data_IF_634865712292
#
_entry.id   IF_634865712292
#
_cell.length_a   1.000
_cell.length_b   1.000
_cell.length_c   1.000
_cell.angle_alpha   90.00
_cell.angle_beta   90.00
_cell.angle_gamma   90.00
#
_symmetry.space_group_name_H-M   'P 1'
#
loop_
_entity.id
_entity.type
_entity.pdbx_description
1 polymer ?
#
# COMPACT_ATOMS: atom_id res chain seq x y z
N UNK A 1 -3.88 55.94 47.61
CA UNK A 1 -4.95 55.35 48.69
C UNK A 1 -5.56 54.63 48.21
N UNK A 2 -5.34 53.34 48.60
CA UNK A 2 -4.43 52.41 49.93
C UNK A 2 -4.05 51.03 48.99
N UNK A 3 -3.07 51.12 48.81
CA UNK A 3 -2.58 49.28 48.61
C UNK A 3 -3.23 48.38 50.19
N UNK A 4 -3.43 46.84 49.39
CA UNK A 4 -3.60 45.95 50.28
C UNK A 4 -3.04 44.70 49.51
N UNK A 5 -1.29 45.06 50.24
CA UNK A 5 -0.34 43.61 49.76
C UNK A 5 -1.38 42.63 50.87
N UNK A 6 -1.74 41.84 49.99
CA UNK A 6 -1.76 40.57 50.50
C UNK A 6 -0.23 39.39 50.01
N UNK A 7 0.11 39.42 51.19
CA UNK A 7 1.24 38.54 52.03
C UNK A 7 0.73 37.23 51.37
N UNK A 8 0.65 36.39 50.35
CA UNK A 8 0.42 35.08 50.73
C UNK A 8 1.46 34.88 51.30
N UNK A 9 2.10 33.11 51.87
CA UNK A 9 3.14 32.80 52.10
C UNK A 9 3.98 32.41 50.84
N UNK A 10 5.34 32.89 50.97
CA UNK A 10 6.02 32.19 49.74
C UNK A 10 6.70 31.13 49.79
N UNK A 11 5.43 30.73 49.24
CA UNK A 11 5.89 29.31 48.77
C UNK A 11 6.92 28.94 47.71
N UNK A 12 7.93 28.74 48.19
CA UNK A 12 9.41 28.87 47.60
C UNK A 12 8.88 27.89 46.20
N UNK A 13 8.34 28.01 44.84
CA UNK A 13 8.25 27.08 44.13
C UNK A 13 9.77 26.95 43.60
N UNK A 14 10.18 25.46 43.95
CA UNK A 14 11.43 25.05 43.29
C UNK A 14 11.06 24.84 42.01
N UNK A 15 12.74 25.55 41.43
CA UNK A 15 12.91 25.97 40.26
C UNK A 15 13.22 24.74 39.33
N UNK A 16 12.29 24.17 38.90
CA UNK A 16 12.22 23.25 37.94
C UNK A 16 12.40 23.35 36.61
N UNK A 17 13.22 22.92 36.74
CA UNK A 17 13.66 22.87 35.06
C UNK A 17 12.73 21.70 34.28
N UNK A 18 11.30 22.94 33.61
CA UNK A 18 10.41 21.73 32.43
C UNK A 18 11.16 21.73 31.35
N UNK A 19 10.61 19.98 30.67
CA UNK A 19 11.10 20.34 29.15
C UNK A 19 10.54 21.36 28.17
N UNK A 20 11.08 21.51 27.36
CA UNK A 20 10.62 23.08 26.69
C UNK A 20 9.33 22.61 26.17
N UNK A 21 9.12 21.04 25.53
CA UNK A 21 7.83 20.91 24.68
C UNK A 21 6.67 21.13 25.82
N UNK A 22 6.85 20.98 27.15
CA UNK A 22 5.71 20.54 27.94
C UNK A 22 4.46 21.41 27.88
N UNK A 23 4.59 22.32 27.33
CA UNK A 23 3.42 23.46 27.77
C UNK A 23 2.78 23.24 26.45
N UNK A 24 3.18 22.82 25.49
CA UNK A 24 2.92 23.15 23.48
C UNK A 24 2.32 21.31 23.91
N UNK A 25 2.91 20.37 24.60
CA UNK A 25 1.87 18.90 24.44
C UNK A 25 0.77 19.17 25.91
N UNK A 26 0.68 19.73 26.98
CA UNK A 26 -0.53 19.81 27.65
C UNK A 26 -1.34 20.59 27.05
N UNK A 27 -1.18 21.63 26.17
CA UNK A 27 -1.75 22.34 25.32
C UNK A 27 -2.58 21.44 24.13
N UNK A 28 -2.17 20.80 23.88
CA UNK A 28 -2.43 19.88 22.82
C UNK A 28 -3.42 18.94 22.75
N UNK A 29 -2.94 18.41 24.55
CA UNK A 29 -4.35 17.51 25.41
C UNK A 29 -5.68 18.32 25.73
N UNK A 30 -5.50 19.62 25.51
CA UNK A 30 -6.74 20.57 26.23
C UNK A 30 -7.32 21.06 25.15
N UNK A 31 -6.37 21.12 23.51
CA UNK A 31 -7.11 21.77 22.47
C UNK A 31 -8.18 21.87 22.09
N UNK A 32 -9.40 20.76 22.75
CA UNK A 32 -10.40 20.21 21.90
C UNK A 32 -11.83 20.23 23.18
N UNK A 33 -12.27 21.30 23.58
CA UNK A 33 -13.02 21.44 24.73
C UNK A 33 -14.36 20.82 24.23
N UNK A 34 -15.31 20.28 24.55
CA UNK A 34 -16.38 20.26 24.36
C UNK A 34 -17.23 21.37 24.24
N UNK A 35 -18.24 21.55 22.81
CA UNK A 35 -19.17 22.85 23.15
C UNK A 35 -20.12 22.47 24.23
N UNK A 36 -20.69 23.01 25.19
CA UNK A 36 -21.46 22.91 26.08
C UNK A 36 -23.32 23.52 25.48
N UNK A 37 -24.27 22.70 25.70
CA UNK A 37 -25.33 23.10 25.31
C UNK A 37 -26.59 22.65 26.30
N UNK A 38 -27.07 23.67 26.81
CA UNK A 38 -28.27 23.21 27.52
C UNK A 38 -29.71 22.78 26.67
N UNK A 39 -30.55 21.51 26.76
CA UNK A 39 -31.81 21.86 26.43
C UNK A 39 -32.95 22.90 26.65
N UNK A 40 -33.40 22.88 25.66
CA UNK A 40 -33.61 22.82 24.01
C UNK A 40 -32.46 23.34 23.48
N UNK A 41 -32.16 22.78 22.00
CA UNK A 41 -31.46 23.71 21.56
C UNK A 41 -31.34 23.23 19.89
N UNK A 42 -31.13 23.47 18.74
CA UNK A 42 -31.11 22.88 17.54
C UNK A 42 -29.45 22.66 17.46
N UNK A 43 -29.04 21.92 16.84
CA UNK A 43 -27.70 21.74 15.93
C UNK A 43 -27.68 21.23 15.04
N UNK A 44 -26.73 21.59 13.84
CA UNK A 44 -26.14 21.25 12.83
C UNK A 44 -24.93 20.84 12.49
N UNK A 45 -24.50 20.10 11.16
CA UNK A 45 -22.84 19.53 11.39
C UNK A 45 -23.42 19.52 9.68
N UNK A 46 -22.27 20.46 8.95
CA UNK A 46 -21.45 19.79 7.90
C UNK A 46 -20.80 18.86 8.07
N UNK A 47 -20.04 17.96 7.37
CA UNK A 47 -18.79 17.54 7.09
C UNK A 47 -18.74 17.94 5.24
N UNK A 48 -17.50 18.63 4.91
CA UNK A 48 -16.98 18.65 3.68
C UNK A 48 -15.40 18.01 3.70
N UNK A 49 -15.24 17.39 2.57
CA UNK A 49 -14.35 16.30 1.79
C UNK A 49 -13.32 17.69 1.19
N UNK A 50 -12.33 18.30 1.48
CA UNK A 50 -11.20 18.84 1.02
C UNK A 50 -10.02 18.20 0.54
N UNK A 51 -9.53 17.35 1.04
CA UNK A 51 -8.37 16.26 0.68
C UNK A 51 -7.41 17.03 1.67
N UNK A 52 -6.30 15.99 1.67
CA UNK A 52 -5.06 16.98 2.81
C UNK A 52 -4.84 18.24 2.76
N UNK A 53 -4.56 19.08 0.81
CA UNK A 53 -4.26 20.26 0.72
C UNK A 53 -5.83 20.89 0.77
N UNK A 54 -6.57 20.95 1.73
CA UNK A 54 -8.10 21.85 1.51
C UNK A 54 -7.69 22.79 3.05
N UNK A 55 -6.90 22.34 3.54
CA UNK A 55 -6.60 23.24 4.73
C UNK A 55 -7.04 24.97 4.28
N UNK A 56 -6.45 25.30 4.05
CA UNK A 56 -5.88 26.88 3.45
C UNK A 56 -7.42 27.55 2.77
N UNK A 57 -8.28 26.51 2.00
CA UNK A 57 -9.21 27.07 2.09
C UNK A 57 -10.74 27.09 3.07
N UNK A 58 -10.44 25.76 3.74
CA UNK A 58 -11.40 25.55 4.81
C UNK A 58 -11.40 26.69 5.80
N UNK A 59 -9.78 27.09 6.62
CA UNK A 59 -9.45 28.16 6.91
C UNK A 59 -9.80 29.47 6.38
N UNK A 60 -9.74 29.95 5.06
CA UNK A 60 -10.20 31.20 4.49
C UNK A 60 -11.36 31.00 4.63
N UNK A 61 -12.20 30.13 4.45
CA UNK A 61 -13.60 30.04 4.23
C UNK A 61 -14.15 30.47 5.93
N UNK A 62 -13.55 29.88 7.30
CA UNK A 62 -14.15 30.24 8.53
C UNK A 62 -13.92 31.82 8.65
N UNK A 63 -12.58 32.13 7.93
CA UNK A 63 -11.99 33.83 8.14
C UNK A 63 -13.40 34.58 7.40
N UNK A 64 -13.77 34.27 6.91
CA UNK A 64 -14.65 35.08 6.34
C UNK A 64 -16.19 35.23 7.10
N UNK A 65 -16.29 33.89 7.91
CA UNK A 65 -17.70 34.37 8.95
C UNK A 65 -17.01 35.00 9.67
N UNK A 66 -15.56 34.95 10.13
CA UNK A 66 -15.22 35.43 11.81
C UNK A 66 -15.53 36.95 11.54
N UNK A 67 -14.97 37.17 10.30
CA UNK A 67 -14.71 38.59 10.21
C UNK A 67 -16.48 39.52 9.69
N UNK A 68 -17.30 38.88 9.19
CA UNK A 68 -18.81 39.06 9.51
C UNK A 68 -19.11 39.94 10.54
N UNK A 69 -18.77 38.69 11.75
CA UNK A 69 -19.56 38.78 12.91
C UNK A 69 -18.50 39.61 14.12
N UNK A 70 -17.44 39.99 13.48
CA UNK A 70 -16.51 40.65 14.17
C UNK A 70 -15.67 39.92 15.12
N UNK A 71 -15.51 38.49 14.55
CA UNK A 71 -14.58 37.60 15.59
C UNK A 71 -13.26 37.57 15.22
N UNK A 72 -12.63 36.56 16.01
CA UNK A 72 -11.03 36.32 15.97
C UNK A 72 -10.88 35.31 14.38
N UNK A 73 -9.72 35.72 13.22
CA UNK A 73 -9.79 35.02 12.70
C UNK A 73 -8.93 33.77 13.24
N UNK A 74 -9.29 32.61 12.58
CA UNK A 74 -8.55 31.54 12.90
C UNK A 74 -6.76 31.40 12.02
N UNK A 75 -5.57 31.49 13.22
CA UNK A 75 -4.27 31.75 12.68
C UNK A 75 -3.93 30.69 11.58
N UNK A 76 -2.51 31.11 11.38
CA UNK A 76 -2.33 30.64 10.04
C UNK A 76 -2.18 28.80 9.92
N UNK A 77 -1.88 28.15 11.21
CA UNK A 77 -2.09 26.94 11.37
C UNK A 77 -2.92 26.46 12.88
N UNK A 78 -4.16 27.10 12.69
CA UNK A 78 -5.15 26.43 13.53
C UNK A 78 -5.67 24.86 12.92
N UNK A 79 -6.14 24.61 13.69
CA UNK A 79 -7.07 23.29 13.24
C UNK A 79 -8.38 23.11 13.99
N UNK A 80 -8.50 23.97 14.32
CA UNK A 80 -9.94 24.46 14.22
C UNK A 80 -10.16 25.93 14.85
N UNK A 81 -11.81 26.43 15.07
CA UNK A 81 -11.95 27.11 15.16
C UNK A 81 -12.96 27.98 15.76
N UNK A 82 -13.32 28.40 16.53
CA UNK A 82 -15.03 29.04 17.34
C UNK A 82 -15.38 30.31 17.13
N UNK A 83 -15.98 29.72 16.64
CA UNK A 83 -17.42 32.27 16.26
C UNK A 83 -18.00 31.37 17.18
N UNK A 84 -18.39 32.79 18.33
CA UNK A 84 -19.45 32.59 19.12
C UNK A 84 -20.28 34.01 18.81
N UNK A 85 -21.77 33.99 17.97
CA UNK A 85 -22.09 35.14 17.22
C UNK A 85 -23.67 35.89 18.34
N UNK A 86 -22.93 35.86 19.56
CA UNK A 86 -23.75 35.88 20.79
C UNK A 86 -25.38 35.61 20.59
N UNK A 87 -25.66 34.56 19.94
CA UNK A 87 -27.15 33.70 20.23
C UNK A 87 -26.70 32.31 19.07
N UNK A 88 -25.83 32.07 18.69
CA UNK A 88 -25.67 30.83 18.27
C UNK A 88 -23.70 30.48 17.98
N UNK A 89 -23.32 29.38 18.22
CA UNK A 89 -21.79 28.83 17.93
C UNK A 89 -21.53 28.68 16.59
N UNK A 90 -20.72 28.57 16.05
CA UNK A 90 -19.84 27.52 14.75
C UNK A 90 -18.48 27.13 15.02
N UNK A 91 -18.69 25.65 15.23
CA UNK A 91 -17.24 25.47 15.68
C UNK A 91 -16.65 24.64 14.15
N UNK A 92 -15.74 25.01 13.16
CA UNK A 92 -14.91 24.60 12.67
C UNK A 92 -14.14 23.47 13.19
N UNK A 93 -13.88 22.75 12.54
CA UNK A 93 -12.49 21.39 12.86
C UNK A 93 -11.94 20.67 11.83
N UNK A 94 -10.78 20.68 11.72
CA UNK A 94 -9.90 20.28 10.72
C UNK A 94 -9.59 18.98 11.19
N UNK A 95 -9.56 18.03 10.49
CA UNK A 95 -9.13 16.73 10.58
C UNK A 95 -8.42 16.30 9.00
N UNK A 96 -7.63 14.69 9.08
CA UNK A 96 -6.56 14.64 8.18
C UNK A 96 -7.48 15.03 6.58
N UNK A 97 -8.57 14.38 5.93
CA UNK A 97 -9.01 14.66 4.80
C UNK A 97 -10.44 15.10 4.92
N UNK A 98 -11.00 15.84 5.96
CA UNK A 98 -12.03 16.39 5.92
C UNK A 98 -12.06 17.38 7.17
N UNK A 99 -12.90 18.52 6.58
CA UNK A 99 -13.66 19.91 7.83
C UNK A 99 -14.79 19.30 8.42
N UNK A 100 -15.26 19.38 9.72
CA UNK A 100 -16.80 19.29 9.96
C UNK A 100 -17.08 20.84 10.55
N UNK A 101 -17.83 21.48 10.41
CA UNK A 101 -18.84 22.56 10.51
C UNK A 101 -19.85 22.55 10.86
N UNK A 102 -20.22 22.96 12.84
CA UNK A 102 -20.61 22.32 13.83
C UNK A 102 -21.12 24.00 14.62
N UNK A 103 -22.85 24.15 13.94
CA UNK A 103 -23.36 24.58 14.63
C UNK A 103 -24.25 24.74 15.61
N UNK A 104 -24.33 25.63 16.54
CA UNK A 104 -25.06 25.00 17.99
C UNK A 104 -25.45 25.84 17.83
N UNK A 105 -27.27 26.22 18.44
CA UNK A 105 -28.18 27.24 18.34
C UNK A 105 -28.95 27.01 19.76
N UNK A 106 -28.66 27.29 20.83
CA UNK A 106 -29.89 27.35 21.88
C UNK A 106 -31.01 27.97 21.91
N UNK A 107 -32.08 27.17 22.20
CA UNK A 107 -33.57 27.43 21.99
C UNK A 107 -34.28 27.50 23.87
N UNK A 108 -35.09 28.36 23.66
CA UNK A 108 -35.72 28.95 25.00
C UNK A 108 -36.86 27.52 24.69
N UNK A 109 -37.34 26.85 23.43
CA UNK A 109 -38.45 26.54 22.64
C UNK A 109 -38.24 25.67 21.69
N UNK A 110 -38.65 24.11 21.28
CA UNK A 110 -38.63 23.39 20.16
C UNK A 110 -40.08 23.26 19.75
N UNK A 111 -40.95 23.36 18.39
CA UNK A 111 -41.92 23.02 18.12
C UNK A 111 -41.72 21.44 17.98
N UNK A 112 -42.72 20.95 18.70
CA UNK A 112 -42.99 19.48 18.63
C UNK A 112 -43.00 18.55 17.40
N UNK A 113 -43.29 19.32 16.19
CA UNK A 113 -43.49 18.84 15.28
C UNK A 113 -41.70 18.35 14.83
N UNK A 114 -40.99 18.98 15.26
CA UNK A 114 -39.35 18.71 15.16
C UNK A 114 -38.51 19.50 13.30
N UNK A 115 -37.87 19.93 13.36
CA UNK A 115 -36.86 20.33 12.35
C UNK A 115 -37.62 21.04 11.58
N UNK A 116 -39.13 22.10 11.60
CA UNK A 116 -39.43 23.23 11.22
C UNK A 116 -38.22 24.29 11.14
N UNK A 117 -37.92 24.07 12.14
CA UNK A 117 -36.39 25.12 12.25
C UNK A 117 -35.22 24.47 12.15
N UNK A 118 -33.80 24.98 12.16
CA UNK A 118 -32.69 24.26 12.37
C UNK A 118 -31.84 25.22 12.57
N UNK A 119 -30.34 24.85 12.90
CA UNK A 119 -29.10 25.76 13.25
C UNK A 119 -29.00 26.22 12.46
N UNK A 120 -29.30 26.09 10.80
CA UNK A 120 -28.63 26.64 9.93
C UNK A 120 -29.09 28.10 9.37
N UNK A 121 -30.45 28.10 10.20
CA UNK A 121 -30.97 29.23 9.96
C UNK A 121 -30.63 30.46 10.11
N UNK A 122 -29.82 30.53 11.60
CA UNK A 122 -29.04 31.67 11.67
C UNK A 122 -27.74 31.80 11.04
N UNK A 123 -27.48 30.88 10.12
CA UNK A 123 -26.11 30.84 9.13
C UNK A 123 -26.11 31.66 8.00
N UNK A 124 -25.57 32.80 7.30
CA UNK A 124 -25.60 33.77 5.96
C UNK A 124 -25.81 32.44 4.97
N UNK A 125 -26.65 32.63 3.91
CA UNK A 125 -27.23 31.31 3.17
C UNK A 125 -26.41 31.18 1.59
N UNK A 126 -25.61 32.41 1.31
CA UNK A 126 -24.27 32.62 0.91
C UNK A 126 -23.32 31.88 1.29
N UNK A 127 -22.99 32.19 2.59
CA UNK A 127 -21.66 31.44 2.95
C UNK A 127 -21.70 30.17 3.33
N UNK A 128 -23.11 29.53 3.38
CA UNK A 128 -23.33 28.03 3.30
C UNK A 128 -23.43 27.54 1.67
N UNK A 129 -23.51 28.29 0.94
CA UNK A 129 -23.61 28.19 -0.42
C UNK A 129 -22.26 27.85 -1.17
N UNK A 130 -20.86 28.72 -0.43
CA UNK A 130 -19.73 28.54 -0.84
C UNK A 130 -18.96 28.07 0.07
N UNK A 131 -19.54 26.74 0.26
CA UNK A 131 -18.90 25.83 1.03
C UNK A 131 -17.71 25.48 0.91
N UNK A 132 -16.43 24.76 0.99
CA UNK A 132 -15.33 24.38 0.21
C UNK A 132 -15.19 23.01 0.47
N UNK A 133 -14.75 22.26 -0.84
CA UNK A 133 -14.90 20.91 -0.84
C UNK A 133 -16.38 20.08 -1.17
N UNK A 134 -16.16 18.87 -1.07
CA UNK A 134 -17.49 18.18 -1.37
C UNK A 134 -18.41 17.52 -0.11
N UNK A 135 -19.46 18.05 0.16
CA UNK A 135 -20.27 17.48 1.68
C UNK A 135 -20.36 16.22 1.42
N UNK A 136 -19.86 15.44 2.36
CA UNK A 136 -20.37 13.95 2.13
C UNK A 136 -21.27 13.74 3.46
N UNK A 137 -21.56 14.28 4.46
CA UNK A 137 -22.86 14.15 5.58
C UNK A 137 -22.56 15.51 5.96
N UNK A 138 -24.37 15.45 6.45
CA UNK A 138 -24.97 16.46 6.89
C UNK A 138 -25.96 16.14 8.23
N UNK A 139 -26.24 16.31 9.03
CA UNK A 139 -26.91 16.11 10.35
C UNK A 139 -27.62 17.17 10.70
N UNK A 140 -28.56 16.58 11.34
CA UNK A 140 -29.59 18.33 12.35
C UNK A 140 -29.79 17.10 13.79
N UNK A 141 -29.51 17.81 14.62
CA UNK A 141 -29.95 17.41 15.92
C UNK A 141 -31.07 18.08 16.51
N UNK A 142 -32.18 17.91 17.06
CA UNK A 142 -32.99 18.59 17.96
C UNK A 142 -32.75 18.10 19.36
N UNK A 143 -32.23 18.99 20.20
CA UNK A 143 -32.00 18.54 21.83
C UNK A 143 -33.37 18.84 22.36
N UNK A 144 -33.94 17.88 22.86
CA UNK A 144 -35.38 18.56 23.64
C UNK A 144 -35.34 17.85 25.04
N UNK A 145 -36.43 18.36 26.35
CA UNK A 145 -36.47 17.67 27.19
C UNK A 145 -37.41 16.29 27.64
N UNK A 146 -37.72 16.43 26.72
CA UNK A 146 -38.85 14.95 26.56
C UNK A 146 -39.25 14.47 25.03
N UNK A 147 -39.30 13.37 24.62
CA UNK A 147 -39.71 12.62 23.57
C UNK A 147 -41.00 13.39 23.12
N UNK A 148 -40.99 13.65 22.06
CA UNK A 148 -42.00 14.05 21.20
C UNK A 148 -43.36 12.80 20.88
N UNK A 149 -44.84 12.94 21.01
CA UNK A 149 -45.46 11.82 21.12
C UNK A 149 -45.44 11.39 19.47
N UNK A 150 -44.96 11.64 18.75
CA UNK A 150 -44.70 11.64 17.40
C UNK A 150 -43.28 11.65 16.99
N UNK A 151 -42.69 10.68 16.37
CA UNK A 151 -41.28 10.93 15.81
C UNK A 151 -41.10 11.43 15.02
N UNK A 152 -40.47 12.33 14.33
CA UNK A 152 -40.55 12.77 12.94
C UNK A 152 -39.40 11.96 11.71
N UNK A 153 -39.93 11.01 11.99
CA UNK A 153 -38.85 9.54 11.10
C UNK A 153 -40.61 8.88 10.29
N UNK A 154 -40.08 8.73 9.01
CA UNK A 154 -41.20 7.93 8.25
C UNK A 154 -41.02 6.00 8.07
N UNK A 155 -40.01 6.12 8.48
CA UNK A 155 -39.50 4.44 8.71
C UNK A 155 -40.23 4.06 9.85
N UNK A 156 -40.50 2.41 10.41
CA UNK A 156 -40.58 1.83 11.21
C UNK A 156 -39.04 1.23 11.65
N UNK A 157 -37.59 1.46 10.55
CA UNK A 157 -36.76 1.01 11.29
C UNK A 157 -35.93 1.69 12.01
N UNK A 158 -36.91 2.74 13.01
CA UNK A 158 -36.06 4.13 14.09
C UNK A 158 -35.30 2.81 15.17
N UNK A 159 -33.92 3.34 15.32
CA UNK A 159 -33.21 3.06 15.86
C UNK A 159 -33.49 3.60 17.46
N UNK A 160 -33.18 3.45 18.57
CA UNK A 160 -33.59 4.48 19.82
C UNK A 160 -32.41 3.61 20.73
N UNK A 161 -31.74 4.55 21.66
CA UNK A 161 -31.11 4.02 22.90
C UNK A 161 -30.43 4.90 23.83
N UNK A 162 -31.42 4.23 25.04
CA UNK A 162 -31.13 5.16 26.54
C UNK A 162 -29.31 4.71 26.37
N UNK A 163 -28.60 6.04 27.02
CA UNK A 163 -27.71 6.42 27.02
C UNK A 163 -27.22 7.03 28.43
N UNK A 164 -25.49 7.12 28.50
CA UNK A 164 -25.20 8.00 29.44
C UNK A 164 -26.42 7.42 31.48
N UNK A 165 -26.32 5.89 31.51
CA UNK A 165 -27.00 6.07 32.67
C UNK A 165 -28.61 6.17 32.86
N UNK A 166 -29.55 6.34 31.54
CA UNK A 166 -30.32 7.30 31.40
C UNK A 166 -31.11 8.42 31.60
N UNK A 167 -29.46 9.52 31.50
CA UNK A 167 -29.88 10.97 31.45
C UNK A 167 -30.55 11.20 30.54
N UNK A 168 -29.60 10.42 29.07
CA UNK A 168 -30.17 10.88 27.62
C UNK A 168 -30.59 9.69 26.71
N UNK A 169 -31.54 9.93 25.86
CA UNK A 169 -31.90 9.20 24.54
C UNK A 169 -31.86 9.85 23.32
N UNK A 170 -31.11 8.95 22.41
CA UNK A 170 -31.00 9.26 21.13
C UNK A 170 -32.00 8.43 20.51
N UNK A 171 -32.88 9.21 19.17
CA UNK A 171 -33.67 8.35 18.21
C UNK A 171 -32.81 8.81 16.81
N UNK A 172 -32.75 7.94 15.67
CA UNK A 172 -33.00 8.06 14.52
C UNK A 172 -33.06 7.33 13.42
N UNK A 173 -33.42 7.25 12.43
CA UNK A 173 -33.59 6.07 11.01
C UNK A 173 -32.08 6.03 10.32
N UNK A 174 -31.10 7.20 10.37
CA UNK A 174 -30.32 7.24 10.02
C UNK A 174 -30.62 7.81 8.45
N UNK A 175 -32.10 8.24 7.98
CA UNK A 175 -32.18 8.42 6.77
C UNK A 175 -31.63 9.92 6.53
N UNK A 176 -31.59 10.31 4.96
CA UNK A 176 -31.78 12.01 4.79
C UNK A 176 -33.07 12.27 5.27
N UNK A 177 -33.42 13.33 5.50
CA UNK A 177 -34.69 14.57 5.48
C UNK A 177 -34.81 14.84 3.85
N UNK A 178 -35.86 15.66 3.67
CA UNK A 178 -36.01 16.44 2.41
C UNK A 178 -35.03 16.96 2.37
N UNK A 179 -34.38 18.01 3.00
CA UNK A 179 -33.41 19.19 3.08
C UNK A 179 -31.94 17.95 2.44
N UNK A 180 -32.09 16.86 2.84
CA UNK A 180 -30.96 16.05 2.47
C UNK A 180 -29.88 15.96 3.27
N UNK A 181 -31.05 16.07 4.98
CA UNK A 181 -29.72 16.30 6.24
C UNK A 181 -30.07 14.60 6.67
N UNK A 182 -29.25 13.90 7.48
CA UNK A 182 -29.29 12.84 8.76
C UNK A 182 -30.67 13.49 9.33
N UNK A 183 -31.36 13.16 10.13
CA UNK A 183 -32.25 13.75 11.60
C UNK A 183 -31.65 12.99 12.67
N UNK A 184 -31.73 13.56 13.85
CA UNK A 184 -31.51 12.97 15.34
C UNK A 184 -32.54 13.67 16.35
N UNK A 185 -32.73 12.90 17.26
CA UNK A 185 -33.91 13.44 18.20
C UNK A 185 -33.03 12.92 19.63
N UNK A 186 -32.38 14.03 20.51
CA UNK A 186 -31.40 13.82 21.51
C UNK A 186 -32.53 14.20 22.60
N UNK A 187 -33.06 13.54 23.26
CA UNK A 187 -34.03 13.67 24.45
C UNK A 187 -32.85 13.68 26.03
N UNK A 188 -32.73 14.88 26.26
CA UNK A 188 -31.88 15.62 27.57
C UNK A 188 -32.69 15.27 28.45
N UNK A 189 -32.63 14.33 29.51
CA UNK A 189 -33.68 14.58 30.70
C UNK A 189 -32.76 14.68 31.73
N UNK A 190 -31.62 15.24 32.52
CA UNK A 190 -31.19 15.93 33.18
C UNK A 190 -30.33 16.88 32.67
N UNK A 191 -30.50 17.86 33.51
CA UNK A 191 -29.59 18.89 33.35
C UNK A 191 -27.86 18.64 33.07
N UNK A 192 -27.36 19.47 32.36
CA UNK A 192 -25.75 19.19 32.54
C UNK A 192 -25.22 19.61 30.60
N UNK A 193 -24.86 21.11 30.80
CA UNK A 193 -24.72 21.19 29.33
C UNK A 193 -23.65 20.79 28.51
N UNK A 194 -22.39 20.56 29.40
CA UNK A 194 -21.34 19.66 29.38
C UNK A 194 -21.28 18.61 28.93
N UNK A 195 -22.22 17.69 29.54
CA UNK A 195 -22.55 16.17 29.54
C UNK A 195 -23.50 15.92 27.70
N UNK A 196 -24.22 16.94 27.68
CA UNK A 196 -25.08 17.24 26.15
C UNK A 196 -24.57 17.33 25.23
N UNK A 197 -23.28 18.36 25.44
CA UNK A 197 -22.22 18.36 24.52
C UNK A 197 -21.16 17.17 24.05
N UNK A 198 -20.48 16.66 25.24
CA UNK A 198 -20.04 15.67 24.83
C UNK A 198 -21.14 14.54 23.87
N UNK A 199 -22.56 14.21 24.10
CA UNK A 199 -23.54 13.00 23.70
C UNK A 199 -23.38 13.75 22.35
N UNK A 200 -23.59 15.03 21.93
CA UNK A 200 -23.66 15.27 20.68
C UNK A 200 -22.24 15.45 19.78
N UNK A 201 -21.64 15.54 20.48
CA UNK A 201 -20.38 15.82 19.94
C UNK A 201 -20.36 14.25 19.58
N UNK A 202 -20.17 13.20 19.97
CA UNK A 202 -20.15 11.50 19.58
C UNK A 202 -21.17 11.03 18.91
N UNK A 203 -22.32 11.63 18.89
CA UNK A 203 -23.21 11.32 17.85
C UNK A 203 -23.21 12.05 16.61
N UNK A 204 -22.53 13.03 16.14
CA UNK A 204 -22.10 13.48 15.15
C UNK A 204 -21.44 12.65 14.73
N UNK A 205 -20.44 12.64 15.57
CA UNK A 205 -18.81 12.00 14.84
C UNK A 205 -19.06 10.35 14.71
N UNK A 206 -20.23 9.99 15.59
CA UNK A 206 -20.67 8.58 14.84
C UNK A 206 -21.36 8.81 13.08
N UNK A 207 -21.93 9.85 12.88
CA UNK A 207 -22.75 9.79 11.70
C UNK A 207 -21.31 10.30 10.86
N UNK A 208 -20.44 11.46 10.99
CA UNK A 208 -19.36 11.35 10.57
C UNK A 208 -18.30 10.57 9.78
N UNK A 209 -17.68 9.90 11.11
CA UNK A 209 -17.25 8.50 10.79
C UNK A 209 -17.94 7.24 9.88
N UNK A 210 -19.04 7.10 9.65
CA UNK A 210 -19.89 6.05 9.41
C UNK A 210 -19.56 5.79 7.91
N UNK A 211 -19.83 7.53 7.43
CA UNK A 211 -19.98 7.85 6.38
C UNK A 211 -18.39 7.60 5.46
N UNK A 212 -17.58 8.77 6.35
CA UNK A 212 -16.17 8.03 6.01
C UNK A 212 -15.47 6.57 5.94
N UNK A 213 -16.03 5.75 6.87
CA UNK A 213 -15.72 4.19 6.92
C UNK A 213 -16.40 3.61 5.31
N UNK A 214 -17.57 4.35 4.73
CA UNK A 214 -18.44 3.85 3.95
C UNK A 214 -17.97 4.17 2.10
N UNK A 215 -16.78 4.86 2.35
CA UNK A 215 -16.15 5.75 1.31
C UNK A 215 -15.57 4.68 0.94
N UNK A 216 -15.05 4.03 1.41
CA UNK A 216 -13.92 2.74 0.88
C UNK A 216 -14.69 1.47 0.58
N UNK A 217 -16.34 1.61 0.49
CA UNK A 217 -17.03 0.46 0.05
C UNK A 217 -16.77 0.17 -1.32
N UNK A 218 -17.02 1.51 -2.63
CA UNK A 218 -17.28 0.78 -3.72
C UNK A 218 -15.93 0.98 -4.34
N UNK A 219 -14.90 1.60 -3.43
CA UNK A 219 -13.10 1.19 -3.97
C UNK A 219 -13.14 -0.74 -3.59
N UNK A 220 -13.34 -0.96 -3.10
CA UNK A 220 -13.23 -2.61 -2.46
C UNK A 220 -14.21 -3.32 -3.50
N UNK A 221 -15.61 -2.96 -4.07
CA UNK A 221 -16.43 -3.73 -5.16
C UNK A 221 -15.66 -3.69 -6.41
N UNK A 222 -15.03 -2.49 -6.73
CA UNK A 222 -14.09 -2.26 -8.18
C UNK A 222 -13.09 -3.09 -7.68
N UNK A 223 -11.97 -3.24 -6.57
CA UNK A 223 -11.16 -3.79 -6.48
C UNK A 223 -11.74 -4.87 -6.61
N UNK A 224 -12.06 -6.16 -5.81
CA UNK A 224 -12.59 -7.20 -6.29
C UNK A 224 -12.71 -7.87 -7.76
N UNK A 225 -13.41 -6.74 -8.36
CA UNK A 225 -13.30 -7.35 -9.65
C UNK A 225 -12.20 -7.51 -10.09
N UNK A 226 -11.63 -6.49 -10.11
CA UNK A 226 -9.62 -6.42 -10.66
C UNK A 226 -9.03 -7.64 -10.41
N UNK A 227 -9.34 -7.56 -9.12
CA UNK A 227 -8.40 -8.75 -8.82
C UNK A 227 -8.73 -10.35 -9.30
N UNK A 228 -9.95 -10.78 -8.90
CA UNK A 228 -10.57 -11.41 -10.19
C UNK A 228 -9.90 -11.49 -11.26
N UNK A 229 -10.06 -10.64 -12.47
CA UNK A 229 -9.12 -10.68 -13.52
C UNK A 229 -8.10 -11.33 -13.78
N UNK A 230 -6.96 -10.48 -12.18
CA UNK A 230 -5.70 -11.07 -12.40
C UNK A 230 -5.59 -12.16 -11.63
N UNK A 231 -6.13 -12.83 -10.65
CA UNK A 231 -6.20 -14.26 -10.31
C UNK A 231 -6.29 -14.99 -11.51
N UNK A 232 -7.38 -15.36 -12.36
CA UNK A 232 -7.63 -15.56 -13.49
C UNK A 232 -6.57 -15.97 -14.00
N UNK A 233 -5.71 -14.62 -14.88
CA UNK A 233 -4.47 -14.85 -15.39
C UNK A 233 -3.48 -15.62 -14.62
N UNK A 234 -3.04 -15.17 -13.48
CA UNK A 234 -2.18 -16.17 -12.93
C UNK A 234 -2.92 -17.54 -12.62
N UNK A 235 -3.75 -18.30 -12.57
CA UNK A 235 -4.40 -19.46 -12.84
C UNK A 235 -3.90 -20.30 -14.24
N UNK A 236 -4.36 -19.54 -15.17
CA UNK A 236 -3.87 -19.84 -16.41
C UNK A 236 -2.54 -20.10 -16.54
N UNK A 237 -1.40 -18.67 -16.09
CA UNK A 237 -0.18 -19.35 -16.38
C UNK A 237 0.57 -20.10 -15.56
N UNK A 238 -0.06 -20.35 -14.40
CA UNK A 238 0.22 -21.64 -13.61
C UNK A 238 0.27 -23.17 -14.41
N UNK A 239 -0.95 -22.88 -14.94
CA UNK A 239 -1.69 -24.33 -15.80
C UNK A 239 -0.54 -24.67 -16.66
N UNK A 240 -0.03 -23.13 -17.61
CA UNK A 240 0.64 -23.39 -18.38
C UNK A 240 1.80 -24.09 -18.50
N UNK A 241 2.99 -23.44 -16.99
CA UNK A 241 4.03 -23.84 -16.95
C UNK A 241 3.62 -25.66 -16.52
N UNK A 242 2.70 -26.40 -15.69
CA UNK A 242 2.66 -27.70 -14.92
C UNK A 242 2.45 -28.16 -16.28
N UNK A 243 1.89 -27.92 -17.35
CA UNK A 243 2.00 -28.67 -19.20
C UNK A 243 3.18 -28.30 -19.79
N UNK A 244 4.25 -28.11 -19.29
CA UNK A 244 5.75 -28.19 -20.01
C UNK A 244 6.27 -27.88 -21.37
N UNK A 245 5.40 -26.29 -21.35
CA UNK A 245 5.67 -25.51 -22.23
C UNK A 245 7.14 -25.01 -22.19
N UNK A 246 7.94 -24.96 -23.27
CA UNK A 246 9.54 -24.84 -23.20
C UNK A 246 10.09 -23.75 -22.85
N UNK A 247 11.80 -23.61 -22.92
CA UNK A 247 12.01 -22.41 -22.16
C UNK A 247 11.40 -20.77 -22.69
N UNK A 248 10.67 -20.55 -23.97
CA UNK A 248 10.72 -19.78 -24.48
C UNK A 248 9.02 -19.07 -24.05
N UNK A 249 8.48 -20.10 -23.63
CA UNK A 249 6.53 -20.16 -23.32
C UNK A 249 6.87 -19.52 -21.74
N UNK A 250 7.65 -20.27 -20.99
CA UNK A 250 8.27 -19.31 -19.59
C UNK A 250 8.61 -18.28 -19.69
N UNK A 251 9.46 -17.31 -20.67
CA UNK A 251 10.18 -16.51 -20.72
C UNK A 251 8.86 -15.36 -21.59
N UNK A 252 7.88 -15.89 -22.43
CA UNK A 252 6.70 -14.65 -22.28
C UNK A 252 5.49 -14.84 -20.86
N UNK A 253 6.06 -15.95 -20.31
CA UNK A 253 4.74 -16.25 -18.68
C UNK A 253 5.37 -15.19 -17.91
N UNK A 254 6.68 -15.29 -17.88
CA UNK A 254 7.39 -14.04 -16.83
C UNK A 254 6.90 -12.27 -16.90
N UNK A 255 7.02 -12.29 -18.08
CA UNK A 255 7.06 -10.72 -18.41
C UNK A 255 5.53 -10.64 -18.52
N UNK A 256 4.80 -11.00 -18.15
CA UNK A 256 3.05 -11.36 -18.45
C UNK A 256 2.71 -11.21 -16.68
N UNK A 257 3.31 -12.09 -16.08
CA UNK A 257 3.45 -11.95 -14.81
C UNK A 257 3.77 -10.69 -14.07
N UNK A 258 4.89 -10.34 -14.64
CA UNK A 258 5.61 -9.21 -13.42
C UNK A 258 5.15 -7.95 -14.12
N UNK A 259 4.12 -7.44 -15.49
CA UNK A 259 2.92 -6.92 -16.16
C UNK A 259 1.92 -6.62 -14.94
N UNK A 260 1.20 -8.14 -14.21
CA UNK A 260 0.30 -8.48 -13.35
C UNK A 260 0.67 -7.81 -12.21
N UNK A 261 1.56 -8.47 -12.22
CA UNK A 261 2.47 -7.79 -10.55
C UNK A 261 2.50 -5.97 -10.19
N UNK A 262 2.80 -5.27 -11.29
CA UNK A 262 3.03 -4.13 -11.43
C UNK A 262 1.44 -3.27 -11.19
N UNK A 263 0.33 -4.18 -11.98
CA UNK A 263 -0.46 -3.54 -12.05
C UNK A 263 -1.71 -4.00 -10.53
N UNK A 264 -1.28 -5.14 -9.96
CA UNK A 264 -1.63 -5.15 -8.53
C UNK A 264 -1.20 -4.27 -7.73
N UNK A 265 0.07 -3.93 -7.66
CA UNK A 265 1.29 -2.57 -6.67
C UNK A 265 0.56 -1.47 -7.22
N UNK A 266 -0.03 -1.51 -8.50
CA UNK A 266 -0.45 0.16 -8.92
C UNK A 266 -1.95 0.16 -8.12
N UNK A 267 -2.78 -1.00 -8.27
CA UNK A 267 -3.75 -1.08 -7.50
C UNK A 267 -3.69 -1.05 -6.10
N UNK A 268 -2.96 -1.25 -5.34
CA UNK A 268 -2.54 -1.23 -3.85
C UNK A 268 -2.35 0.07 -3.29
N UNK A 269 -1.52 0.45 -4.05
CA UNK A 269 -0.97 2.06 -4.03
C UNK A 269 -2.20 3.36 -4.30
N UNK A 270 -3.09 2.59 -4.66
CA UNK A 270 -4.04 3.45 -4.54
C UNK A 270 -5.34 3.62 -3.67
N UNK A 271 -5.26 2.00 -3.21
CA UNK A 271 -6.60 2.08 -2.24
C UNK A 271 -6.09 1.60 -0.44
N UNK A 272 -4.63 1.50 -0.22
CA UNK A 272 -4.12 1.48 0.95
C UNK A 272 -4.28 2.69 2.01
N UNK A 273 -4.21 3.75 1.20
CA UNK A 273 -5.30 4.76 2.46
C UNK A 273 -6.36 4.66 2.85
N UNK A 274 -7.47 4.27 1.80
CA UNK A 274 -8.75 4.43 1.71
C UNK A 274 -9.15 3.13 3.03
N UNK A 275 -8.23 2.04 2.61
CA UNK A 275 -8.73 0.38 3.29
C UNK A 275 -8.49 0.74 4.74
N UNK A 276 -7.30 1.66 5.27
CA UNK A 276 -6.74 2.24 6.41
C UNK A 276 -7.50 2.93 6.85
N UNK A 277 -7.65 3.77 6.25
CA UNK A 277 -8.70 4.81 6.81
C UNK A 277 -10.25 4.42 7.58
N UNK A 278 -10.81 3.64 6.48
CA UNK A 278 -11.95 2.59 6.82
C UNK A 278 -11.69 2.20 8.20
N UNK A 279 -10.90 0.93 8.24
CA UNK A 279 -10.70 0.46 9.50
C UNK A 279 -10.72 1.40 11.00
N UNK A 280 -9.66 2.49 10.48
CA UNK A 280 -9.13 3.46 11.70
C UNK A 280 -11.20 4.24 11.97
N UNK A 281 -11.72 5.00 11.01
CA UNK A 281 -13.10 5.23 11.32
C UNK A 281 -14.09 4.18 11.57
N UNK A 282 -14.05 3.00 11.21
CA UNK A 282 -14.97 2.27 12.17
C UNK A 282 -14.62 1.94 13.50
N UNK A 283 -13.17 1.96 13.63
CA UNK A 283 -12.59 1.49 15.41
C UNK A 283 -13.56 2.83 15.99
N UNK A 284 -13.19 3.64 15.45
CA UNK A 284 -13.79 5.35 16.13
C UNK A 284 -15.39 5.33 16.36
N UNK A 285 -16.16 4.87 15.50
CA UNK A 285 -17.78 4.66 15.38
C UNK A 285 -18.28 3.57 17.19
N UNK A 286 -17.19 2.50 16.42
CA UNK A 286 -17.45 1.50 17.72
C UNK A 286 -16.98 1.87 19.13
N UNK A 287 -15.72 2.57 19.20
CA UNK A 287 -15.49 3.24 20.48
C UNK A 287 -16.46 4.59 21.15
N UNK A 288 -17.20 5.06 20.05
CA UNK A 288 -18.03 6.39 20.69
C UNK A 288 -19.40 5.69 21.08
N UNK A 289 -19.41 4.56 20.48
CA UNK A 289 -20.89 3.53 20.81
C UNK A 289 -20.57 3.10 21.99
N UNK A 290 -19.28 2.33 21.86
CA UNK A 290 -19.18 1.44 23.58
C UNK A 290 -19.33 2.69 24.61
N UNK A 291 -18.48 3.32 24.32
CA UNK A 291 -18.65 4.64 25.57
C UNK A 291 -20.00 4.85 26.14
N UNK A 292 -21.11 5.09 25.29
CA UNK A 292 -22.67 5.31 26.03
C UNK A 292 -23.20 4.31 26.47
N UNK A 293 -22.80 2.96 26.31
CA UNK A 293 -23.34 1.93 27.45
C UNK A 293 -24.77 1.81 27.01
N UNK A 294 -25.00 1.94 25.80
CA UNK A 294 -26.21 1.84 25.09
C UNK A 294 -27.19 0.87 25.45
N UNK A 295 -28.44 1.03 26.15
CA UNK A 295 -29.64 0.22 26.20
C UNK A 295 -30.93 -0.17 25.81
N UNK A 296 -31.22 -0.78 24.95
CA UNK A 296 -32.45 -0.67 24.15
C UNK A 296 -33.75 0.26 24.45
N UNK A 297 -34.66 0.94 23.46
CA UNK A 297 -35.66 1.81 24.11
C UNK A 297 -36.98 1.41 23.41
N UNK A 298 -37.62 1.22 24.50
CA UNK A 298 -39.05 0.89 24.12
C UNK A 298 -39.15 -0.20 22.56
N UNK A 299 -37.99 -1.25 22.91
CA UNK A 299 -38.28 -2.44 21.99
C UNK A 299 -37.67 -2.19 20.60
N UNK A 300 -36.72 -1.34 20.75
CA UNK A 300 -36.48 -0.50 19.15
C UNK A 300 -35.13 -0.98 19.13
N UNK A 301 -34.03 -1.34 17.84
CA UNK A 301 -32.50 -1.88 18.01
C UNK A 301 -31.77 -0.70 18.53
N UNK A 302 -30.85 -1.07 18.96
CA UNK A 302 -29.83 0.03 19.28
C UNK A 302 -29.15 0.61 18.30
N UNK A 303 -28.30 1.92 18.49
CA UNK A 303 -27.48 2.19 17.54
C UNK A 303 -26.52 1.11 17.13
N UNK A 304 -25.76 1.04 17.95
CA UNK A 304 -24.31 -0.77 17.98
C UNK A 304 -25.52 -1.59 17.18
N UNK A 305 -26.51 -1.98 17.39
CA UNK A 305 -26.96 -2.87 16.27
C UNK A 305 -27.23 -2.86 15.29
N UNK A 306 -28.08 -1.43 14.86
CA UNK A 306 -27.80 -1.22 13.32
C UNK A 306 -26.47 -1.22 13.21
N UNK A 307 -25.27 -0.60 13.79
CA UNK A 307 -24.16 -0.71 13.34
C UNK A 307 -23.47 -1.96 12.86
N UNK A 308 -23.76 -2.79 13.42
CA UNK A 308 -23.42 -3.81 13.43
C UNK A 308 -23.97 -4.73 12.12
N UNK A 309 -25.37 -4.56 12.09
CA UNK A 309 -26.21 -5.13 10.66
C UNK A 309 -25.58 -4.23 9.65
N UNK A 310 -25.25 -2.81 9.83
CA UNK A 310 -25.42 -2.18 8.30
C UNK A 310 -23.89 -1.64 7.82
N UNK A 311 -23.13 -1.31 9.40
CA UNK A 311 -21.41 -1.01 8.87
C UNK A 311 -20.87 -2.20 8.67
N UNK A 312 -20.62 -3.06 9.76
CA UNK A 312 -19.86 -4.15 9.73
C UNK A 312 -19.63 -4.93 8.32
N UNK A 313 -20.77 -5.49 7.60
CA UNK A 313 -20.77 -6.00 6.54
C UNK A 313 -19.85 -5.55 5.39
N UNK A 314 -19.99 -4.09 5.02
CA UNK A 314 -18.73 -3.18 4.91
C UNK A 314 -17.62 -3.26 4.74
N UNK A 315 -17.49 -3.20 6.20
CA UNK A 315 -15.96 -3.55 6.74
C UNK A 315 -14.99 -4.38 6.04
N UNK A 316 -16.30 -5.74 6.81
CA UNK A 316 -15.54 -7.07 6.38
C UNK A 316 -14.88 -7.28 4.40
N UNK A 317 -15.88 -6.77 3.85
CA UNK A 317 -15.21 -6.38 2.22
C UNK A 317 -14.33 -5.99 2.45
N UNK A 318 -14.77 -4.95 2.92
CA UNK A 318 -12.73 -3.50 3.10
C UNK A 318 -11.65 -4.83 3.43
N UNK A 319 -11.63 -5.03 4.28
CA UNK A 319 -11.08 -6.04 4.97
C UNK A 319 -10.57 -7.19 4.46
N UNK A 320 -11.22 -7.69 3.92
CA UNK A 320 -11.27 -9.40 3.08
C UNK A 320 -10.43 -8.64 1.84
N UNK A 321 -11.22 -7.98 0.92
CA UNK A 321 -10.01 -7.23 -0.20
C UNK A 321 -9.20 -6.72 -0.06
N UNK A 322 -8.59 -6.53 0.96
CA UNK A 322 -6.93 -5.71 1.59
C UNK A 322 -6.27 -6.86 1.59
N UNK A 323 -6.93 -8.09 2.38
CA UNK A 323 -6.49 -8.98 2.47
C UNK A 323 -6.09 -9.92 0.98
N UNK A 324 -7.23 -9.70 -0.14
CA UNK A 324 -6.97 -11.08 -1.13
C UNK A 324 -5.76 -10.03 -2.03
N UNK A 325 -5.64 -8.90 -1.93
CA UNK A 325 -4.68 -7.87 -2.72
C UNK A 325 -3.53 -8.39 -2.22
N UNK A 326 -3.32 -8.34 -0.98
CA UNK A 326 -1.74 -8.52 -0.63
C UNK A 326 -1.27 -9.62 -1.33
N UNK A 327 -2.30 -11.15 -0.76
CA UNK A 327 -2.08 -12.36 -1.03
C UNK A 327 -2.15 -12.35 -2.85
N UNK A 328 -2.67 -12.17 -3.33
CA UNK A 328 -2.43 -11.72 -5.29
C UNK A 328 -1.19 -11.52 -5.27
N UNK A 329 -0.74 -10.45 -4.73
CA UNK A 329 0.84 -9.61 -5.11
C UNK A 329 1.63 -10.64 -4.77
N UNK A 330 1.77 -11.42 -3.43
CA UNK A 330 2.79 -12.32 -3.08
C UNK A 330 2.77 -13.71 -3.89
N UNK A 331 1.15 -14.20 -4.59
CA UNK A 331 0.92 -15.02 -4.92
C UNK A 331 1.63 -14.83 -7.01
N UNK A 332 1.39 -13.42 -6.90
CA UNK A 332 2.50 -13.63 -8.39
C UNK A 332 3.85 -13.62 -8.25
N UNK A 333 4.48 -12.75 -6.96
CA UNK A 333 5.67 -12.71 -6.76
C UNK A 333 6.47 -14.14 -6.84
N UNK A 334 5.93 -15.05 -5.86
CA UNK A 334 5.93 -16.54 -5.82
C UNK A 334 6.27 -17.36 -7.49
N UNK A 335 5.15 -17.24 -7.77
CA UNK A 335 5.03 -17.63 -9.31
C UNK A 335 6.21 -17.39 -10.02
N UNK A 336 6.24 -15.79 -10.17
CA UNK A 336 7.44 -15.54 -10.76
C UNK A 336 8.77 -15.78 -10.81
N UNK A 337 8.70 -15.79 -8.97
CA UNK A 337 10.63 -16.97 -8.61
C UNK A 337 10.24 -17.71 -9.18
N UNK A 338 9.88 -18.77 -9.29
CA UNK A 338 9.78 -20.25 -9.71
C UNK A 338 9.98 -20.24 -11.21
N UNK A 339 9.49 -19.44 -12.05
CA UNK A 339 9.59 -19.40 -13.28
C UNK A 339 10.84 -18.84 -13.90
N UNK A 340 11.58 -17.85 -12.92
CA UNK A 340 12.75 -17.46 -12.99
C UNK A 340 13.86 -18.40 -12.78
N UNK A 341 13.48 -18.88 -11.68
CA UNK A 341 14.21 -20.23 -11.51
C UNK A 341 14.27 -21.42 -12.20
N UNK A 342 13.33 -21.65 -13.47
CA UNK A 342 12.73 -22.94 -13.82
C UNK A 342 13.80 -22.67 -15.56
N UNK A 343 13.58 -21.26 -15.98
CA UNK A 343 14.64 -20.65 -17.13
C UNK A 343 15.40 -20.79 -16.93
N UNK A 344 16.72 -20.17 -15.44
CA UNK A 344 17.77 -20.32 -15.28
C UNK A 344 18.27 -21.72 -15.50
N UNK A 345 17.77 -22.55 -14.86
CA UNK A 345 18.23 -24.27 -14.83
C UNK A 345 17.93 -24.91 -16.17
N UNK A 346 17.23 -24.45 -16.51
CA UNK A 346 16.60 -24.78 -18.45
C UNK A 346 17.74 -24.17 -19.19
N UNK A 347 18.25 -23.09 -19.48
CA UNK A 347 19.47 -22.09 -19.77
C UNK A 347 20.69 -22.87 -19.25
N UNK A 348 21.33 -23.60 -17.95
CA UNK A 348 22.49 -23.91 -17.59
C UNK A 348 22.26 -25.30 -18.27
N UNK A 349 21.54 -26.39 -17.98
CA UNK A 349 21.24 -27.26 -19.05
C UNK A 349 21.66 -27.36 -20.49
N UNK A 350 21.21 -26.25 -21.17
CA UNK A 350 21.44 -26.01 -22.74
C UNK A 350 22.76 -25.46 -22.82
N UNK A 351 23.27 -25.13 -22.05
CA UNK A 351 24.55 -24.59 -22.03
C UNK A 351 25.84 -25.38 -21.19
N UNK A 352 25.32 -26.67 -20.83
CA UNK A 352 26.35 -27.57 -20.15
C UNK A 352 26.25 -28.70 -21.70
N UNK A 353 25.41 -28.98 -22.40
CA UNK A 353 25.02 -30.03 -23.39
C UNK A 353 25.99 -29.34 -24.46
N UNK A 354 26.02 -27.79 -24.68
CA UNK A 354 26.76 -26.92 -25.71
C UNK A 354 28.37 -27.39 -25.66
N UNK A 355 28.47 -27.28 -24.25
CA UNK A 355 29.97 -27.04 -24.33
C UNK A 355 30.41 -28.71 -24.63
N UNK A 356 29.29 -29.54 -23.73
CA UNK A 356 29.89 -31.31 -23.80
C UNK A 356 29.87 -32.15 -25.63
N UNK A 357 29.02 -30.59 -26.30
CA UNK A 357 28.97 -30.91 -27.96
C UNK A 357 31.07 -30.46 -28.50
N UNK A 358 30.81 -29.27 -27.77
CA UNK A 358 32.28 -28.75 -28.37
C UNK A 358 33.36 -29.54 -27.63
N UNK A 359 33.49 -30.32 -26.58
CA UNK A 359 34.59 -31.16 -26.22
C UNK A 359 34.58 -32.06 -26.91
N UNK A 360 33.37 -32.68 -27.54
CA UNK A 360 32.89 -33.82 -28.42
C UNK A 360 34.05 -33.56 -29.61
N UNK A 361 33.38 -32.58 -30.46
CA UNK A 361 34.00 -32.05 -31.84
C UNK A 361 35.58 -31.86 -31.52
N UNK A 362 36.01 -31.49 -30.36
CA UNK A 362 37.41 -31.02 -30.56
C UNK A 362 38.37 -32.13 -30.19
N UNK A 363 37.55 -32.75 -29.63
CA UNK A 363 38.30 -34.42 -29.61
C UNK A 363 38.34 -35.11 -31.06
N UNK A 364 37.39 -35.07 -31.14
CA UNK A 364 37.03 -35.70 -32.92
C UNK A 364 38.15 -34.82 -34.08
N UNK A 365 38.45 -33.60 -33.44
CA UNK A 365 39.35 -32.87 -34.64
C UNK A 365 40.60 -33.07 -33.87
N UNK A 366 40.85 -33.38 -33.02
CA UNK A 366 42.07 -34.02 -32.30
C UNK A 366 42.94 -35.56 -32.70
N UNK A 367 41.82 -36.21 -32.91
CA UNK A 367 41.55 -37.90 -34.03
C UNK A 367 42.17 -37.72 -35.50
N UNK A 368 41.21 -36.54 -36.23
CA UNK A 368 41.85 -36.62 -37.64
C UNK A 368 43.07 -36.17 -37.65
N UNK A 369 43.19 -34.90 -36.91
CA UNK A 369 44.82 -34.70 -37.19
C UNK A 369 45.98 -35.44 -36.58
N UNK A 370 45.92 -35.94 -35.74
CA UNK A 370 46.35 -37.61 -35.35
C UNK A 370 46.34 -38.32 -36.66
N UNK A 371 45.45 -38.83 -37.09
CA UNK A 371 45.32 -39.59 -38.49
C UNK A 371 46.56 -38.93 -39.61
N UNK A 372 46.08 -37.52 -39.68
CA UNK A 372 47.13 -36.87 -40.90
C UNK A 372 48.53 -36.87 -40.36
N UNK A 373 49.16 -37.07 -38.96
CA UNK A 373 50.40 -37.16 -38.51
C UNK A 373 50.62 -38.09 -39.13
N UNK A 374 50.14 -39.16 -38.84
CA UNK A 374 50.78 -40.80 -39.55
C UNK A 374 51.31 -40.64 -41.02
N UNK A 375 50.29 -39.99 -41.88
CA UNK A 375 50.39 -40.37 -43.02
C UNK A 375 51.71 -39.08 -43.23
N UNK A 376 51.95 -38.15 -42.91
CA UNK A 376 52.71 -37.13 -43.30
C UNK A 376 54.64 -37.83 -42.77
N UNK A 377 54.33 -38.89 -41.78
CA UNK A 377 55.42 -39.74 -41.41
C UNK A 377 55.93 -40.20 -42.93
N UNK A 378 54.58 -40.91 -43.43
CA UNK A 378 54.98 -41.44 -44.66
C UNK A 378 55.41 -40.84 -45.51
N UNK A 379 54.48 -39.64 -46.03
CA UNK A 379 55.69 -38.71 -47.04
C UNK A 379 56.70 -37.90 -46.73
N UNK A 380 56.96 -37.76 -45.51
CA UNK A 380 57.90 -36.96 -45.35
C UNK A 380 59.30 -37.66 -45.36
N UNK A 381 58.94 -39.03 -45.00
CA UNK A 381 60.48 -40.26 -45.17
C UNK A 381 60.70 -40.43 -46.42
N UNK A 382 59.30 -40.27 -47.41
CA UNK A 382 59.71 -40.96 -48.71
C UNK A 382 60.52 -39.80 -49.51
N UNK A 383 60.25 -38.51 -49.42
CA UNK A 383 61.36 -37.30 -49.67
C UNK A 383 62.31 -37.31 -48.98
N UNK A 384 62.53 -37.34 -47.91
CA UNK A 384 63.89 -38.08 -47.37
C UNK A 384 64.44 -39.11 -47.51
N UNK A 385 64.20 -40.09 -48.14
CA UNK A 385 64.88 -41.32 -48.73
C UNK A 385 65.00 -40.79 -49.72
N UNK A 386 64.46 -40.09 -50.86
CA UNK A 386 64.76 -39.58 -52.31
C UNK A 386 65.78 -38.72 -52.23
N UNK A 387 66.17 -37.96 -51.42
CA UNK A 387 66.77 -36.62 -51.21
C UNK A 387 68.39 -37.63 -50.94
N UNK A 388 68.35 -38.84 -50.05
CA UNK A 388 69.15 -39.67 -49.53
C UNK A 388 69.87 -40.30 -50.73
N UNK A 389 69.03 -41.03 -51.38
CA UNK A 389 69.40 -41.57 -52.44
C UNK A 389 69.92 -40.99 -53.75
N UNK A 390 69.98 -39.97 -53.92
CA UNK A 390 70.78 -39.04 -54.57
C UNK A 390 72.11 -38.85 -54.21
N UNK A 391 72.17 -38.85 -52.97
CA UNK A 391 73.41 -38.16 -52.07
C UNK A 391 74.09 -39.83 -52.30
N UNK A 392 73.81 -40.90 -51.91
CA UNK A 392 74.11 -41.88 -51.95
C UNK A 392 74.75 -42.75 -53.29
N UNK A 393 73.87 -42.15 -53.97
CA UNK A 393 74.74 -42.47 -55.51
C UNK A 393 75.75 -41.54 -55.98
N UNK A 394 75.81 -40.43 -55.65
CA UNK A 394 77.08 -39.61 -56.03
C UNK A 394 78.39 -40.21 -55.15
N UNK A 395 78.40 -40.61 -53.76
CA UNK A 395 78.96 -41.19 -53.10
C UNK A 395 79.39 -42.97 -53.53
N UNK A 396 78.54 -43.56 -54.15
CA UNK A 396 79.04 -44.62 -54.87
C UNK A 396 79.69 -44.69 -56.01
N UNK A 397 79.71 -43.58 -56.25
CA UNK A 397 80.93 -43.47 -57.35
C UNK A 397 81.78 -42.95 -57.31
N UNK A 398 81.91 -42.77 -55.93
CA UNK A 398 83.33 -42.60 -55.16
C UNK A 398 84.43 -43.64 -54.83
N UNK A 399 83.73 -44.88 -54.41
CA UNK A 399 84.05 -46.09 -53.92
C UNK A 399 84.23 -47.28 -54.41
N UNK A 400 84.78 -47.75 -55.51
CA UNK A 400 84.48 -49.04 -55.95
C UNK A 400 84.29 -50.25 -55.24
N UNK A 401 83.19 -50.82 -55.69
CA UNK A 401 82.28 -52.36 -54.91
C UNK A 401 81.51 -52.00 -53.86
N UNK A 402 80.42 -50.84 -53.60
CA UNK A 402 79.67 -50.57 -53.07
C UNK A 402 78.47 -50.26 -53.79
N UNK A 403 77.66 -52.00 -54.43
CA UNK A 403 76.15 -51.41 -55.14
C UNK A 403 75.33 -50.23 -54.37
N UNK A 404 74.70 -49.29 -55.17
CA UNK A 404 73.54 -48.41 -54.21
C UNK A 404 72.38 -49.08 -54.31
N UNK A 405 72.17 -50.12 -54.30
CA UNK A 405 71.12 -50.72 -54.35
C UNK A 405 70.90 -51.04 -53.33
N UNK A 406 71.77 -52.03 -52.17
CA UNK A 406 72.14 -52.43 -51.40
C UNK A 406 72.19 -51.18 -49.96
N UNK A 407 72.45 -50.12 -50.40
CA UNK A 407 72.94 -49.02 -49.49
C UNK A 407 71.94 -48.74 -49.55
N UNK A 408 70.93 -48.22 -50.37
CA UNK A 408 69.58 -47.48 -50.37
C UNK A 408 68.54 -48.67 -49.39
N UNK A 409 68.66 -50.06 -49.76
CA UNK A 409 67.85 -50.93 -49.20
C UNK A 409 67.93 -50.80 -47.54
N UNK A 410 69.45 -50.60 -46.86
CA UNK A 410 69.93 -50.46 -45.63
C UNK A 410 69.73 -49.26 -45.21
N UNK A 411 69.17 -48.13 -45.68
CA UNK A 411 68.92 -46.56 -45.61
C UNK A 411 67.56 -46.19 -45.52
N UNK A 412 66.63 -46.73 -46.33
CA UNK A 412 65.55 -46.83 -45.79
C UNK A 412 65.06 -46.47 -45.00
N UNK A 413 64.95 -48.18 -43.47
CA UNK A 413 64.37 -48.58 -42.33
C UNK A 413 65.14 -47.25 -41.47
N UNK A 414 66.31 -47.00 -42.04
CA UNK A 414 67.02 -45.85 -40.82
C UNK A 414 66.09 -44.20 -41.03
N UNK A 415 66.05 -44.04 -42.63
CA UNK A 415 65.53 -42.80 -42.31
C UNK A 415 63.84 -43.07 -41.77
N UNK A 416 63.32 -43.89 -42.43
CA UNK A 416 61.77 -43.72 -41.66
C UNK A 416 62.38 -43.96 -40.11
N UNK A 417 62.82 -44.61 -39.15
CA UNK A 417 63.14 -44.41 -38.01
C UNK A 417 63.18 -43.44 -37.62
N UNK A 418 64.84 -43.07 -38.33
CA UNK A 418 65.03 -41.14 -37.76
C UNK A 418 64.02 -40.05 -37.56
N UNK A 419 63.19 -39.95 -38.96
CA UNK A 419 61.79 -39.32 -39.07
C UNK A 419 60.97 -39.42 -38.31
N UNK A 420 60.16 -40.88 -37.79
CA UNK A 420 59.28 -40.86 -36.77
C UNK A 420 60.30 -40.21 -35.62
N UNK A 421 61.53 -40.44 -35.01
CA UNK A 421 62.18 -40.61 -33.70
C UNK A 421 62.03 -39.08 -33.74
N UNK A 422 61.92 -37.91 -34.71
CA UNK A 422 62.68 -36.41 -34.55
C UNK A 422 60.90 -35.75 -34.64
N UNK A 423 59.86 -36.48 -35.56
CA UNK A 423 58.66 -36.12 -35.36
C UNK A 423 57.65 -36.30 -33.97
N UNK A 424 58.16 -37.58 -33.39
CA UNK A 424 58.01 -37.97 -32.02
C UNK A 424 58.61 -36.55 -30.96
N UNK A 425 59.25 -36.75 -31.33
CA UNK A 425 60.70 -35.69 -30.04
C UNK A 425 59.84 -34.24 -30.38
N UNK A 426 59.59 -33.58 -31.14
CA UNK A 426 58.80 -32.73 -31.84
C UNK A 426 57.80 -32.32 -31.03
N UNK A 427 57.14 -33.09 -31.17
CA UNK A 427 55.64 -33.44 -30.31
C UNK A 427 55.73 -33.47 -28.96
N UNK A 428 56.72 -34.12 -28.31
CA UNK A 428 56.69 -33.94 -27.15
C UNK A 428 57.29 -33.10 -26.32
N UNK A 429 57.36 -32.43 -27.09
CA UNK A 429 58.25 -30.62 -26.64
C UNK A 429 56.76 -29.90 -26.99
N UNK A 430 56.03 -30.28 -27.58
CA UNK A 430 54.28 -29.02 -28.02
C UNK A 430 53.23 -29.61 -26.85
N UNK A 431 53.75 -30.61 -27.00
CA UNK A 431 52.65 -31.54 -26.09
C UNK A 431 52.88 -31.09 -24.18
N UNK A 432 53.63 -30.56 -24.23
CA UNK A 432 53.92 -30.00 -22.81
C UNK A 432 52.72 -29.17 -22.12
N UNK A 433 52.13 -29.47 -20.95
CA UNK A 433 51.12 -29.08 -20.45
C UNK A 433 51.69 -27.54 -20.23
N UNK A 434 50.66 -26.64 -20.29
CA UNK A 434 51.00 -25.10 -19.91
C UNK A 434 51.30 -25.03 -18.68
N UNK A 435 51.77 -24.27 -17.71
CA UNK A 435 51.92 -24.45 -16.66
C UNK A 435 50.58 -23.73 -15.78
N UNK A 436 50.38 -24.55 -14.62
CA UNK A 436 49.66 -24.22 -13.68
C UNK A 436 48.87 -22.90 -13.64
N UNK A 437 47.82 -22.36 -14.31
CA UNK A 437 47.17 -20.85 -13.63
C UNK A 437 46.56 -21.19 -11.94
N UNK A 438 47.37 -20.07 -11.08
CA UNK A 438 47.13 -20.29 -10.03
C UNK A 438 45.38 -19.89 -9.72
N UNK A 439 44.47 -20.32 -8.58
CA UNK A 439 43.41 -19.99 -8.83
C UNK A 439 43.29 -18.48 -8.40
N UNK A 440 42.08 -18.24 -8.82
CA UNK A 440 41.64 -16.53 -8.29
C UNK A 440 41.44 -16.66 -6.83
N UNK A 441 41.67 -15.30 -6.30
CA UNK A 441 41.56 -15.40 -4.57
C UNK A 441 40.29 -14.96 -4.95
N UNK A 442 40.00 -15.35 -3.66
CA UNK A 442 38.28 -15.04 -3.36
C UNK A 442 37.95 -14.05 -2.88
#
# INVERSE_FOLDING_TARGET
>A
MTNIEQEGPDVAVAEWRFHPERDRLIAEAHARPWTPLEAPGLVARIVTLSGEGGVEADRAHMATLCQKFGAPEPVADARWCVLDAGGWILRWERHTEVSTWTVFRPETEIDPALFGATALDVVPGAWRAAMPGQVLAAAHVAVVREAPDRLPFVSDDVVAAEIAGGAAAVFTDFRVGPDAFTRFVLVQRRDGAALTGRILQQLLEIETYRLLALLALPLALETARTLTRIEGAIDSAASHVANSAGVEADRTLVNRLAALAGEAEGLAGQTSFRFAAAHAYHGLVLERIASWHEQPLAGRPTIGEFMERRLAPAMRTCVSVGERQRNVIERIARTVQMLSTRVEVASEIVNVELLASMDRRSQQQLRIQLTVEGLSIVAISYYALGILVFMLEAVAELIPGVSPTVLTGLAAPLVVFLVWRFLRRIRRFIDAPPPPTLPPEV
#
